data_IF_539573301286
#
_entry.id   IF_539573301286
#
_cell.length_a   1.000
_cell.length_b   1.000
_cell.length_c   1.000
_cell.angle_alpha   90.00
_cell.angle_beta   90.00
_cell.angle_gamma   90.00
#
_symmetry.space_group_name_H-M   'P 1'
#
loop_
_entity.id
_entity.type
_entity.pdbx_description
1 polymer ?
#
# COMPACT_ATOMS: atom_id res chain seq x y z
N UNK A 1 96.74 -2.24 -87.73
CA UNK A 1 95.29 -2.92 -86.44
C UNK A 1 95.90 -3.58 -85.04
N UNK A 2 96.95 -4.54 -84.76
CA UNK A 2 97.30 -4.80 -83.67
C UNK A 2 97.46 -3.67 -82.47
N UNK A 3 98.14 -2.63 -82.72
CA UNK A 3 98.44 -1.49 -81.92
C UNK A 3 97.15 -0.37 -81.75
N UNK A 4 95.96 -0.95 -82.02
CA UNK A 4 94.74 0.00 -81.90
C UNK A 4 93.82 -1.24 -81.34
N UNK A 5 94.32 -2.57 -81.41
CA UNK A 5 93.34 -3.91 -80.37
C UNK A 5 93.77 -3.50 -79.16
N UNK A 6 95.19 -3.43 -79.01
CA UNK A 6 95.72 -3.40 -77.50
C UNK A 6 95.67 -2.00 -76.99
N UNK A 7 95.43 -0.98 -77.71
CA UNK A 7 94.99 0.20 -76.70
C UNK A 7 93.26 0.05 -76.34
N UNK A 8 92.42 -0.55 -77.17
CA UNK A 8 90.99 -0.52 -77.12
C UNK A 8 91.49 -1.49 -75.90
N UNK A 9 91.99 -2.74 -75.20
CA UNK A 9 91.96 -3.85 -74.23
C UNK A 9 92.27 -3.14 -73.49
N UNK A 10 93.01 -1.56 -73.21
CA UNK A 10 93.64 -1.65 -72.36
C UNK A 10 92.51 -0.41 -71.62
N UNK A 11 91.92 -0.02 -72.66
CA UNK A 11 90.45 1.34 -72.31
C UNK A 11 89.55 0.34 -71.72
N UNK A 12 88.84 -0.69 -72.24
CA UNK A 12 88.16 -1.49 -71.68
C UNK A 12 88.49 -2.07 -69.91
N UNK A 13 90.30 -2.58 -70.02
CA UNK A 13 90.40 -3.14 -68.52
C UNK A 13 90.36 -1.59 -67.71
N UNK A 14 90.83 -0.38 -68.18
CA UNK A 14 90.46 1.04 -67.21
C UNK A 14 89.66 1.35 -67.40
N UNK A 15 88.57 0.84 -68.09
CA UNK A 15 87.01 1.28 -67.54
C UNK A 15 86.51 0.41 -66.43
N UNK A 16 86.58 -1.05 -66.85
CA UNK A 16 86.91 -2.12 -65.48
C UNK A 16 86.77 -2.07 -64.24
N UNK A 17 88.92 -1.48 -64.61
CA UNK A 17 89.12 -1.14 -63.06
C UNK A 17 88.44 0.20 -62.28
N UNK A 18 87.94 0.97 -63.13
CA UNK A 18 87.09 1.84 -62.53
C UNK A 18 85.76 1.93 -61.76
N UNK A 19 84.98 0.91 -62.68
CA UNK A 19 83.73 0.74 -62.49
C UNK A 19 83.76 -0.52 -61.16
N UNK A 20 84.76 -1.29 -61.27
CA UNK A 20 85.09 -2.18 -60.03
C UNK A 20 85.36 -1.44 -58.72
N UNK A 21 86.17 -0.35 -58.75
CA UNK A 21 86.55 0.84 -57.70
C UNK A 21 85.22 1.35 -57.12
N UNK A 22 84.23 2.26 -58.14
CA UNK A 22 82.99 2.37 -58.29
C UNK A 22 82.45 1.40 -57.16
N UNK A 23 82.16 0.46 -57.53
CA UNK A 23 80.87 -0.64 -57.19
C UNK A 23 81.71 -0.60 -55.46
N UNK A 24 82.67 -0.94 -55.34
CA UNK A 24 82.91 -1.32 -54.45
C UNK A 24 83.35 0.16 -52.96
N UNK A 25 83.54 0.69 -53.63
CA UNK A 25 83.41 2.53 -52.72
C UNK A 25 81.48 2.62 -52.52
N UNK A 26 80.83 1.99 -53.21
CA UNK A 26 79.09 2.15 -53.68
C UNK A 26 78.94 0.80 -52.25
N UNK A 27 79.63 0.02 -52.52
CA UNK A 27 79.35 -1.30 -51.57
C UNK A 27 79.81 -1.22 -50.29
N UNK A 28 81.17 -0.12 -49.80
CA UNK A 28 81.46 -0.31 -48.52
C UNK A 28 80.64 1.19 -47.64
N UNK A 29 79.89 1.99 -48.78
CA UNK A 29 79.51 3.42 -48.33
C UNK A 29 77.76 2.34 -48.01
N UNK A 30 77.48 1.44 -48.60
CA UNK A 30 76.30 1.08 -47.95
C UNK A 30 76.36 0.21 -46.86
N UNK A 31 77.21 -0.28 -46.44
CA UNK A 31 77.88 -1.36 -45.63
C UNK A 31 78.02 -0.20 -44.29
N UNK A 32 78.53 0.80 -44.45
CA UNK A 32 78.70 2.09 -43.36
C UNK A 32 77.88 2.37 -42.90
N UNK A 33 76.67 2.80 -43.60
CA UNK A 33 75.44 3.52 -43.38
C UNK A 33 74.26 2.92 -42.69
N UNK A 34 74.29 1.60 -42.94
CA UNK A 34 73.85 0.30 -42.44
C UNK A 34 74.56 0.34 -41.09
N UNK A 35 75.28 0.01 -40.63
CA UNK A 35 76.42 -0.26 -39.67
C UNK A 35 76.12 1.34 -38.49
N UNK A 36 76.08 2.55 -39.14
CA UNK A 36 75.81 3.53 -38.43
C UNK A 36 74.19 3.63 -38.29
N UNK A 37 73.42 3.22 -39.05
CA UNK A 37 71.85 3.26 -38.70
C UNK A 37 71.81 2.12 -37.46
N UNK A 38 72.25 1.29 -37.64
CA UNK A 38 72.05 0.15 -36.33
C UNK A 38 72.90 0.68 -35.23
N UNK A 39 73.76 1.38 -34.88
CA UNK A 39 74.55 1.84 -34.04
C UNK A 39 73.83 3.00 -33.47
N UNK A 40 73.20 3.83 -34.12
CA UNK A 40 72.52 5.19 -33.53
C UNK A 40 70.65 4.12 -32.93
N UNK A 41 70.33 3.11 -33.68
CA UNK A 41 69.15 2.84 -33.23
C UNK A 41 69.06 1.86 -32.28
N UNK A 42 70.61 1.58 -31.95
CA UNK A 42 70.58 1.14 -30.19
C UNK A 42 71.00 1.59 -29.32
N UNK A 43 72.24 3.11 -29.99
CA UNK A 43 72.07 3.52 -28.55
C UNK A 43 71.17 4.30 -27.93
N UNK A 44 70.10 5.15 -29.37
CA UNK A 44 68.74 5.58 -28.86
C UNK A 44 68.27 5.09 -28.36
N UNK A 45 67.47 3.71 -28.15
CA UNK A 45 66.83 2.49 -27.99
C UNK A 45 67.60 2.49 -26.23
N UNK A 46 68.91 2.34 -26.03
CA UNK A 46 69.76 2.63 -25.04
C UNK A 46 69.18 3.65 -23.93
N UNK A 47 69.45 5.13 -24.54
CA UNK A 47 69.02 6.34 -24.18
C UNK A 47 68.00 5.97 -23.49
N UNK A 48 66.37 5.73 -24.23
CA UNK A 48 65.13 5.87 -24.55
C UNK A 48 64.64 4.76 -23.13
N UNK A 49 65.68 3.63 -22.91
CA UNK A 49 65.33 2.75 -21.51
C UNK A 49 65.55 3.55 -20.61
N UNK A 50 66.81 4.38 -20.32
CA UNK A 50 67.16 4.75 -19.54
C UNK A 50 66.08 5.88 -18.77
N UNK A 51 66.27 6.97 -19.70
CA UNK A 51 65.35 8.67 -19.55
C UNK A 51 63.88 7.72 -18.95
N UNK A 52 63.23 7.05 -19.69
CA UNK A 52 62.15 5.95 -18.85
C UNK A 52 62.55 5.71 -17.64
N UNK A 53 63.07 5.19 -17.37
CA UNK A 53 63.67 4.96 -15.75
C UNK A 53 64.18 5.89 -15.03
N UNK A 54 64.40 6.82 -15.30
CA UNK A 54 64.78 7.79 -14.54
C UNK A 54 64.02 8.86 -14.40
N UNK A 55 62.69 8.87 -15.27
CA UNK A 55 61.47 9.28 -15.28
C UNK A 55 60.72 8.60 -14.11
N UNK A 56 60.62 6.92 -14.00
CA UNK A 56 60.23 6.36 -12.66
C UNK A 56 60.87 7.12 -11.44
N UNK A 57 61.87 7.07 -11.56
CA UNK A 57 62.23 6.98 -10.28
C UNK A 57 62.14 8.79 -9.35
N UNK A 58 62.13 9.40 -11.09
CA UNK A 58 61.78 10.85 -10.51
C UNK A 58 60.25 11.53 -10.06
N UNK A 59 59.13 10.49 -10.10
CA UNK A 59 58.00 10.57 -9.64
C UNK A 59 57.87 9.88 -8.70
N UNK A 60 58.47 9.00 -7.94
CA UNK A 60 58.16 7.73 -6.77
C UNK A 60 58.84 8.60 -5.74
N UNK A 61 58.18 8.12 -4.74
CA UNK A 61 57.57 8.37 -3.57
C UNK A 61 59.06 8.05 -2.91
N UNK A 62 59.82 9.06 -2.01
CA UNK A 62 60.95 9.19 -1.64
C UNK A 62 61.44 7.74 -0.61
N UNK A 63 59.86 7.19 -0.23
CA UNK A 63 60.08 5.55 1.02
C UNK A 63 60.11 4.68 -0.46
N UNK A 64 59.85 4.58 -1.47
CA UNK A 64 60.16 3.73 -2.62
C UNK A 64 61.73 3.81 -2.72
N UNK A 65 62.53 5.36 -3.13
CA UNK A 65 63.46 5.64 -3.47
C UNK A 65 64.55 5.11 -2.38
N UNK A 66 64.05 5.45 -0.96
CA UNK A 66 64.71 5.13 0.39
C UNK A 66 65.40 3.69 0.22
N UNK A 67 63.75 2.39 0.07
CA UNK A 67 63.99 1.21 -0.24
C UNK A 67 64.42 0.33 -1.25
N UNK A 68 64.30 1.14 -2.18
CA UNK A 68 65.15 0.69 -3.35
C UNK A 68 66.53 0.58 -3.47
N UNK A 69 66.88 1.54 -2.75
CA UNK A 69 68.68 1.95 -2.27
C UNK A 69 69.07 1.22 -1.30
N UNK A 70 68.44 0.86 -0.33
CA UNK A 70 68.78 -0.32 1.06
C UNK A 70 69.41 -1.18 0.12
N UNK A 71 70.62 -1.87 0.84
CA UNK A 71 70.54 -3.36 0.71
C UNK A 71 70.00 -4.28 1.36
N UNK A 72 69.29 -4.70 0.74
CA UNK A 72 68.37 -5.85 0.94
C UNK A 72 68.75 -7.33 0.08
N UNK A 73 69.67 -8.15 0.72
CA UNK A 73 70.05 -9.39 0.59
C UNK A 73 70.58 -9.36 -0.95
N UNK A 74 70.32 -10.39 -1.82
CA UNK A 74 71.20 -11.26 -2.55
C UNK A 74 70.85 -9.91 -3.89
N UNK A 75 70.26 -8.86 -4.26
CA UNK A 75 69.81 -8.14 -4.66
C UNK A 75 71.60 -6.97 -5.44
N UNK A 76 71.82 -6.80 -6.92
CA UNK A 76 73.03 -6.19 -6.89
C UNK A 76 73.01 -4.87 -6.14
N UNK A 77 74.60 -4.65 -5.78
CA UNK A 77 74.31 -3.27 -5.18
C UNK A 77 73.78 -2.18 -5.92
N UNK A 78 73.51 -1.19 -5.85
CA UNK A 78 73.15 -0.03 -6.31
C UNK A 78 73.40 1.41 -5.77
N UNK A 79 73.90 2.30 -6.26
CA UNK A 79 74.71 3.62 -5.99
C UNK A 79 73.62 4.60 -5.60
N UNK A 80 73.85 6.02 -5.25
CA UNK A 80 72.80 7.18 -5.63
C UNK A 80 73.74 8.38 -5.68
N UNK A 81 73.29 9.43 -6.37
CA UNK A 81 74.07 10.71 -6.41
C UNK A 81 74.00 11.48 -5.16
N UNK A 82 74.28 12.40 -5.16
CA UNK A 82 73.96 13.91 -3.94
C UNK A 82 72.71 14.53 -4.83
N UNK A 83 72.21 15.25 -3.90
CA UNK A 83 70.73 16.02 -4.46
C UNK A 83 71.66 17.25 -5.48
N UNK A 84 72.66 17.42 -5.66
CA UNK A 84 73.06 18.78 -6.64
C UNK A 84 73.21 17.71 -8.09
N UNK A 85 74.00 16.77 -7.94
CA UNK A 85 74.18 15.47 -9.20
C UNK A 85 72.78 14.97 -9.81
N UNK A 86 72.08 14.72 -8.72
CA UNK A 86 70.41 14.07 -8.92
C UNK A 86 69.97 15.10 -9.86
N UNK A 87 69.50 16.53 -9.84
CA UNK A 87 68.94 17.33 -10.64
C UNK A 87 69.65 17.23 -12.34
N UNK A 88 71.23 17.45 -12.06
CA UNK A 88 71.37 17.04 -13.41
C UNK A 88 71.17 15.68 -14.36
N UNK A 89 71.21 14.90 -13.39
CA UNK A 89 70.97 13.33 -13.87
C UNK A 89 69.76 13.94 -14.72
N UNK A 90 68.49 13.95 -14.06
CA UNK A 90 66.81 13.87 -14.67
C UNK A 90 67.12 14.98 -15.69
N UNK A 91 68.00 15.57 -15.66
CA UNK A 91 68.00 16.73 -17.06
C UNK A 91 68.91 15.48 -18.15
N UNK A 92 69.66 15.42 -18.02
CA UNK A 92 70.75 14.89 -19.11
C UNK A 92 71.38 14.65 -18.38
N UNK A 93 71.52 12.99 -18.25
CA UNK A 93 72.62 11.99 -17.28
C UNK A 93 74.29 11.53 -18.04
N UNK A 94 73.51 11.87 -19.35
CA UNK A 94 75.14 12.35 -20.16
C UNK A 94 75.78 13.41 -19.88
N UNK A 95 75.27 14.68 -19.66
CA UNK A 95 76.22 15.53 -19.20
C UNK A 95 76.89 15.55 -17.87
N UNK A 96 76.14 15.23 -16.85
CA UNK A 96 76.64 14.32 -15.80
C UNK A 96 77.70 13.21 -15.51
N UNK A 97 77.87 11.91 -16.56
CA UNK A 97 78.87 11.11 -16.89
C UNK A 97 80.09 12.04 -17.66
N UNK A 98 79.94 13.13 -18.08
CA UNK A 98 80.82 13.94 -18.78
C UNK A 98 81.54 14.66 -17.80
N UNK A 99 80.89 15.02 -16.78
CA UNK A 99 81.16 16.01 -15.79
C UNK A 99 82.05 15.36 -14.73
N UNK A 100 81.94 14.17 -14.96
CA UNK A 100 82.22 13.30 -13.71
C UNK A 100 83.41 12.35 -14.48
N UNK A 101 83.96 12.52 -15.34
CA UNK A 101 84.55 11.90 -16.27
C UNK A 101 84.98 11.03 -16.51
N UNK A 102 83.32 10.11 -16.57
CA UNK A 102 82.98 8.71 -16.57
C UNK A 102 83.47 7.96 -15.58
N UNK A 103 83.24 8.77 -14.48
CA UNK A 103 84.00 7.57 -13.46
C UNK A 103 82.58 8.09 -12.59
N UNK A 104 81.15 6.71 -12.20
CA UNK A 104 81.49 5.60 -12.70
C UNK A 104 80.95 5.79 -14.36
N UNK A 105 81.39 4.77 -14.89
CA UNK A 105 81.42 4.58 -16.44
C UNK A 105 79.77 4.22 -16.76
N UNK A 106 79.66 5.32 -17.45
CA UNK A 106 78.37 5.70 -18.55
C UNK A 106 77.70 4.34 -18.18
N UNK A 107 78.56 3.24 -18.85
CA UNK A 107 77.28 1.82 -18.59
C UNK A 107 77.10 1.52 -17.44
N UNK A 108 77.54 1.37 -16.44
CA UNK A 108 77.14 1.31 -15.22
C UNK A 108 76.16 2.01 -14.63
N UNK A 109 76.25 3.40 -14.73
CA UNK A 109 74.93 4.58 -14.75
C UNK A 109 73.41 3.93 -15.11
N UNK A 110 73.67 3.87 -16.53
CA UNK A 110 72.76 3.05 -16.78
C UNK A 110 71.98 1.98 -16.17
N UNK A 111 72.83 0.92 -16.29
CA UNK A 111 72.05 -0.44 -15.57
C UNK A 111 72.03 -0.50 -14.52
N UNK A 112 72.85 0.85 -13.73
CA UNK A 112 72.25 1.17 -12.36
C UNK A 112 70.62 1.66 -12.14
N UNK A 113 70.38 2.73 -13.32
CA UNK A 113 69.20 3.57 -13.22
C UNK A 113 68.06 2.76 -13.36
N UNK A 114 68.03 1.49 -14.21
CA UNK A 114 67.14 0.51 -14.64
C UNK A 114 66.86 -0.08 -13.39
N UNK A 115 68.27 -0.59 -12.94
CA UNK A 115 68.08 -1.61 -11.85
C UNK A 115 67.12 -0.67 -10.50
N UNK A 116 67.61 0.28 -10.23
CA UNK A 116 66.91 1.08 -9.28
C UNK A 116 65.26 1.30 -9.48
N UNK A 117 64.31 1.77 -11.01
CA UNK A 117 63.40 1.67 -11.31
C UNK A 117 63.06 0.27 -11.79
N UNK A 118 63.85 -0.70 -12.14
CA UNK A 118 62.85 -2.05 -11.49
C UNK A 118 62.09 -2.16 -10.15
N UNK A 119 63.50 -1.91 -9.14
CA UNK A 119 62.89 -2.07 -7.77
C UNK A 119 61.63 -0.91 -7.08
N UNK A 120 61.83 -0.13 -7.58
CA UNK A 120 60.57 0.73 -7.41
C UNK A 120 59.31 -0.15 -7.92
N UNK A 121 58.95 -0.22 -8.99
CA UNK A 121 57.78 -1.20 -9.87
C UNK A 121 57.73 -2.36 -9.26
N UNK A 122 58.87 -3.06 -8.92
CA UNK A 122 58.25 -4.09 -8.14
C UNK A 122 57.70 -3.81 -6.57
N UNK A 123 58.13 -3.02 -6.06
CA UNK A 123 57.80 -2.43 -4.87
C UNK A 123 56.33 -2.02 -4.79
N UNK A 124 55.84 -1.45 -5.95
CA UNK A 124 54.83 -0.50 -6.23
C UNK A 124 53.88 -1.97 -6.43
N UNK A 125 53.99 -2.85 -7.27
CA UNK A 125 53.49 -3.90 -7.55
C UNK A 125 53.06 -4.59 -6.70
N UNK A 126 53.74 -4.96 -5.42
CA UNK A 126 53.54 -5.67 -4.37
C UNK A 126 52.69 -4.77 -3.31
N UNK A 127 52.79 -3.45 -3.21
CA UNK A 127 51.87 -2.81 -2.52
C UNK A 127 50.66 -2.65 -3.24
N UNK A 128 50.57 -2.66 -4.35
CA UNK A 128 48.92 -2.40 -5.17
C UNK A 128 48.90 -4.20 -4.28
N UNK A 129 49.43 -4.77 -4.85
CA UNK A 129 48.70 -6.19 -4.72
C UNK A 129 47.84 -6.52 -3.21
N UNK A 130 49.15 -5.97 -2.19
CA UNK A 130 48.39 -5.89 -0.86
C UNK A 130 47.05 -4.80 -0.64
N UNK A 131 46.87 -3.46 -1.37
CA UNK A 131 45.75 -3.08 -0.91
C UNK A 131 44.57 -3.83 -1.82
N UNK A 132 44.83 -4.40 -2.86
CA UNK A 132 44.07 -5.03 -3.97
C UNK A 132 43.48 -6.26 -2.74
N UNK A 133 43.93 -6.91 -2.35
CA UNK A 133 44.01 -8.09 -1.33
C UNK A 133 42.97 -7.98 -0.19
N UNK A 134 43.39 -6.80 0.10
CA UNK A 134 42.68 -6.30 1.86
C UNK A 134 41.09 -5.69 1.39
N UNK A 135 41.01 -4.88 -0.31
CA UNK A 135 39.77 -4.09 -0.82
C UNK A 135 39.04 -5.69 -0.99
N UNK A 136 39.05 -6.60 -1.98
CA UNK A 136 38.36 -7.39 -2.27
C UNK A 136 37.85 -8.17 -1.29
N UNK A 137 39.48 -8.40 0.17
CA UNK A 137 38.50 -9.47 1.34
C UNK A 137 37.34 -8.19 1.68
N UNK A 138 37.52 -7.34 2.03
CA UNK A 138 36.13 -6.10 2.74
C UNK A 138 35.29 -6.19 1.66
N UNK A 139 35.48 -5.91 0.72
CA UNK A 139 34.40 -5.74 -0.40
C UNK A 139 33.55 -7.53 -0.14
N UNK A 140 34.13 -8.23 -0.22
CA UNK A 140 33.22 -9.38 0.55
C UNK A 140 32.74 -9.77 1.77
N UNK A 141 32.95 -9.15 2.06
CA UNK A 141 32.70 -9.17 3.69
C UNK A 141 31.45 -8.44 3.48
N UNK A 142 31.06 -7.24 3.09
CA UNK A 142 30.53 -6.46 3.09
C UNK A 142 29.31 -7.48 2.20
N UNK A 143 29.19 -7.58 0.76
CA UNK A 143 28.67 -8.26 0.14
C UNK A 143 27.93 -9.47 1.14
N UNK A 144 28.52 -10.43 1.68
CA UNK A 144 28.10 -11.37 2.70
C UNK A 144 27.49 -10.52 3.77
N UNK A 145 27.37 -9.51 4.50
CA UNK A 145 26.88 -8.72 5.51
C UNK A 145 25.19 -8.72 4.55
N UNK A 146 25.24 -8.04 3.55
CA UNK A 146 24.01 -7.44 2.67
C UNK A 146 23.14 -9.10 2.47
N UNK A 147 23.71 -9.78 1.92
CA UNK A 147 23.25 -10.93 2.08
C UNK A 147 22.64 -11.54 2.76
N UNK A 148 23.37 -11.54 4.27
CA UNK A 148 22.49 -12.29 5.65
C UNK A 148 21.46 -10.87 5.72
N UNK A 149 21.47 -9.82 6.16
CA UNK A 149 20.31 -8.65 6.21
C UNK A 149 19.52 -9.39 5.39
N UNK A 150 19.16 -9.21 4.28
CA UNK A 150 18.22 -10.02 3.25
C UNK A 150 17.76 -11.31 3.49
N UNK A 151 19.11 -12.41 3.69
CA UNK A 151 17.95 -13.29 4.49
C UNK A 151 17.10 -13.29 5.75
N UNK A 152 17.65 -12.56 6.76
CA UNK A 152 16.54 -12.14 7.56
C UNK A 152 15.28 -11.30 7.46
N UNK A 153 15.47 -10.52 6.38
CA UNK A 153 14.66 -9.75 6.47
C UNK A 153 13.55 -10.43 5.08
N UNK A 154 13.92 -11.36 4.40
CA UNK A 154 13.02 -12.26 4.09
C UNK A 154 12.09 -13.43 4.88
N UNK A 155 12.94 -14.37 6.12
CA UNK A 155 12.31 -14.43 7.38
C UNK A 155 11.33 -13.66 8.25
N UNK A 156 11.90 -12.43 8.32
CA UNK A 156 10.60 -11.44 9.37
C UNK A 156 9.08 -11.28 7.92
N UNK A 157 9.54 -10.95 6.82
CA UNK A 157 8.29 -11.06 5.91
C UNK A 157 7.16 -12.28 6.25
N UNK A 158 8.01 -13.48 5.83
CA UNK A 158 7.32 -14.71 5.97
C UNK A 158 6.79 -15.05 7.05
N UNK A 159 7.45 -14.59 8.44
CA UNK A 159 6.98 -15.13 10.29
C UNK A 159 5.75 -13.83 10.04
N UNK A 160 6.00 -13.05 9.53
CA UNK A 160 4.58 -11.94 9.43
C UNK A 160 3.39 -12.51 8.96
N UNK A 161 3.76 -13.05 7.88
CA UNK A 161 2.55 -13.65 7.03
C UNK A 161 2.00 -14.74 8.22
N UNK A 162 2.76 -15.81 8.47
CA UNK A 162 2.24 -16.76 8.98
C UNK A 162 1.49 -16.19 10.44
N UNK A 163 2.36 -14.99 11.08
CA UNK A 163 1.53 -14.49 12.50
C UNK A 163 0.19 -13.67 12.12
N UNK A 164 -0.21 -13.07 10.86
CA UNK A 164 -1.32 -12.96 10.23
C UNK A 164 -2.34 -14.37 10.29
N UNK A 165 -1.99 -14.76 9.25
CA UNK A 165 -2.55 -16.11 9.25
C UNK A 165 -3.05 -17.11 10.39
N UNK A 166 -2.19 -17.11 12.08
CA UNK A 166 -2.35 -17.75 13.39
C UNK A 166 -3.12 -16.20 13.93
N UNK A 167 -3.37 -15.49 14.04
CA UNK A 167 -4.24 -14.38 14.40
C UNK A 167 -5.34 -14.61 14.14
N UNK A 168 -5.84 -14.75 12.75
CA UNK A 168 -7.13 -15.20 12.06
C UNK A 168 -7.70 -16.17 12.54
N UNK A 169 -6.83 -17.44 12.36
CA UNK A 169 -6.83 -18.31 13.15
C UNK A 169 -7.50 -18.58 14.69
N UNK A 170 -6.76 -18.12 15.43
CA UNK A 170 -7.30 -18.14 16.97
C UNK A 170 -8.23 -17.28 17.15
N UNK A 171 -8.13 -16.07 16.24
CA UNK A 171 -9.41 -14.96 16.86
C UNK A 171 -11.04 -15.92 15.50
N UNK A 172 -10.93 -16.31 14.73
CA UNK A 172 -12.22 -17.14 14.32
C UNK A 172 -12.25 -18.34 15.66
N UNK A 173 -11.69 -19.53 16.11
CA UNK A 173 -11.79 -19.89 17.00
C UNK A 173 -12.28 -19.53 18.07
N UNK A 174 -11.79 -18.33 18.76
CA UNK A 174 -12.43 -17.32 19.53
C UNK A 174 -13.91 -17.13 19.51
N UNK A 175 -14.64 -17.04 18.13
CA UNK A 175 -15.66 -16.33 17.76
C UNK A 175 -16.65 -17.82 17.54
N UNK A 176 -16.23 -18.80 17.08
CA UNK A 176 -17.15 -20.44 17.68
C UNK A 176 -17.07 -20.49 18.98
N UNK A 177 -15.92 -20.11 19.71
CA UNK A 177 -16.39 -20.66 21.07
C UNK A 177 -17.50 -19.74 22.12
N UNK A 178 -17.13 -18.49 21.70
CA UNK A 178 -18.26 -17.36 21.96
C UNK A 178 -19.50 -17.77 21.54
N UNK A 179 -19.67 -18.02 20.45
CA UNK A 179 -20.83 -18.39 20.10
C UNK A 179 -21.51 -19.38 20.83
N UNK A 180 -20.76 -20.71 20.88
CA UNK A 180 -21.28 -22.21 21.41
C UNK A 180 -21.52 -21.69 23.26
N UNK A 181 -21.06 -20.48 23.67
CA UNK A 181 -20.95 -20.36 25.15
C UNK A 181 -22.32 -19.23 25.38
N UNK A 182 -22.52 -18.48 24.19
CA UNK A 182 -23.79 -17.57 23.91
C UNK A 182 -24.99 -18.57 23.75
N UNK A 183 -25.01 -19.55 22.78
CA UNK A 183 -26.03 -20.69 22.82
C UNK A 183 -26.65 -21.14 24.38
N UNK A 184 -25.31 -21.83 24.92
CA UNK A 184 -25.25 -22.21 25.86
C UNK A 184 -25.84 -21.46 27.42
N UNK A 185 -25.98 -20.69 27.30
CA UNK A 185 -26.43 -19.14 27.96
C UNK A 185 -27.76 -18.39 27.97
N UNK A 186 -27.88 -19.03 26.53
CA UNK A 186 -29.59 -19.01 25.60
C UNK A 186 -30.14 -19.97 26.15
N UNK A 187 -30.33 -21.21 26.14
CA UNK A 187 -30.34 -22.37 26.66
C UNK A 187 -31.17 -22.22 28.17
N UNK A 188 -30.28 -22.12 29.07
CA UNK A 188 -29.99 -21.77 30.10
C UNK A 188 -30.96 -20.98 30.72
N UNK A 189 -31.21 -19.88 29.99
CA UNK A 189 -31.97 -18.33 30.31
C UNK A 189 -33.46 -18.86 30.21
N UNK A 190 -33.99 -19.33 28.79
CA UNK A 190 -34.94 -19.89 28.14
C UNK A 190 -35.31 -20.98 29.24
N UNK A 191 -34.47 -21.92 29.75
CA UNK A 191 -34.89 -23.09 30.55
C UNK A 191 -35.57 -22.48 32.11
N UNK A 192 -34.68 -21.46 32.40
CA UNK A 192 -35.38 -20.40 33.49
C UNK A 192 -36.05 -19.85 33.61
N UNK A 193 -36.56 -18.92 32.62
CA UNK A 193 -38.15 -18.80 31.90
C UNK A 193 -38.80 -19.50 31.55
N UNK A 194 -38.73 -20.70 30.96
CA UNK A 194 -39.36 -21.40 30.97
C UNK A 194 -40.27 -22.23 32.59
N UNK A 195 -39.63 -22.36 33.14
CA UNK A 195 -39.84 -22.90 34.55
C UNK A 195 -40.27 -21.63 35.37
N UNK A 196 -40.08 -20.07 35.40
CA UNK A 196 -40.77 -19.23 35.74
C UNK A 196 -42.27 -19.24 35.40
N UNK A 197 -42.40 -18.87 34.30
CA UNK A 197 -43.54 -18.62 33.69
C UNK A 197 -44.62 -19.86 33.84
N UNK A 198 -43.88 -21.58 34.16
CA UNK A 198 -44.91 -22.09 34.58
C UNK A 198 -45.60 -22.10 35.93
N UNK A 199 -44.10 -21.90 36.96
CA UNK A 199 -44.56 -21.05 38.23
C UNK A 199 -45.70 -20.12 38.44
N UNK A 200 -45.58 -19.01 37.60
CA UNK A 200 -46.55 -18.20 37.34
C UNK A 200 -47.83 -18.01 36.99
N UNK A 201 -48.24 -19.21 36.14
CA UNK A 201 -49.02 -19.78 35.45
C UNK A 201 -49.99 -20.77 36.45
N UNK A 202 -49.31 -21.48 37.46
CA UNK A 202 -49.65 -22.29 38.50
C UNK A 202 -50.16 -21.19 39.39
N UNK A 203 -49.34 -20.59 39.80
CA UNK A 203 -50.19 -19.20 40.88
C UNK A 203 -50.92 -18.44 40.07
N UNK A 204 -51.05 -17.57 39.44
CA UNK A 204 -52.00 -17.48 38.63
C UNK A 204 -53.33 -18.32 38.72
N UNK A 205 -53.60 -19.58 38.16
CA UNK A 205 -54.29 -20.72 38.34
C UNK A 205 -54.89 -20.57 39.73
N UNK A 206 -54.24 -21.26 40.72
CA UNK A 206 -54.05 -20.99 42.22
C UNK A 206 -55.09 -19.56 42.49
N UNK A 207 -54.31 -18.52 42.61
CA UNK A 207 -55.71 -17.09 42.55
C UNK A 207 -57.03 -17.21 42.02
N UNK A 208 -56.85 -17.59 40.50
CA UNK A 208 -58.39 -17.52 39.57
C UNK A 208 -59.27 -18.65 40.42
N UNK A 209 -58.59 -19.34 40.91
CA UNK A 209 -59.14 -20.88 41.77
C UNK A 209 -59.96 -20.33 42.92
N UNK A 210 -58.71 -19.48 43.80
CA UNK A 210 -59.44 -18.60 44.93
C UNK A 210 -59.98 -17.29 44.81
N UNK A 211 -60.31 -16.84 43.75
CA UNK A 211 -60.89 -15.67 43.00
C UNK A 211 -62.29 -16.07 42.86
N UNK A 212 -62.16 -17.36 41.89
CA UNK A 212 -63.40 -17.89 41.41
C UNK A 212 -64.30 -18.59 42.86
N UNK A 213 -63.66 -18.97 43.97
CA UNK A 213 -64.54 -19.45 45.21
C UNK A 213 -65.05 -18.08 45.90
N UNK A 214 -64.25 -17.02 46.14
CA UNK A 214 -64.84 -15.96 46.26
C UNK A 214 -66.01 -15.66 45.63
N UNK A 215 -65.74 -15.48 44.51
CA UNK A 215 -67.07 -14.66 43.67
C UNK A 215 -68.56 -15.84 43.96
N UNK A 216 -67.82 -17.13 44.00
CA UNK A 216 -69.29 -17.94 43.55
C UNK A 216 -69.77 -17.86 45.25
N UNK A 217 -68.67 -17.68 46.74
CA UNK A 217 -69.36 -17.72 48.22
C UNK A 217 -70.42 -15.82 47.86
N UNK A 218 -69.84 -15.11 47.13
CA UNK A 218 -70.86 -13.58 47.05
C UNK A 218 -72.29 -13.62 45.90
N UNK A 219 -71.81 -14.48 45.06
CA UNK A 219 -73.35 -15.01 44.41
C UNK A 219 -74.16 -15.37 45.41
N UNK A 220 -73.60 -16.36 46.54
CA UNK A 220 -74.41 -17.27 47.09
C UNK A 220 -75.11 -16.26 48.09
N UNK A 221 -74.33 -15.60 48.77
CA UNK A 221 -74.73 -14.53 49.67
C UNK A 221 -75.53 -13.75 49.15
N UNK A 222 -74.94 -12.98 48.14
CA UNK A 222 -76.70 -12.23 47.56
C UNK A 222 -77.84 -12.88 47.15
N UNK A 223 -77.71 -14.37 46.52
CA UNK A 223 -78.67 -15.29 46.11
C UNK A 223 -79.73 -15.42 47.29
N UNK A 224 -79.05 -15.92 48.67
CA UNK A 224 -79.96 -15.65 49.59
C UNK A 224 -80.18 -14.42 50.68
N UNK A 225 -79.33 -13.20 50.22
CA UNK A 225 -80.18 -12.04 50.43
C UNK A 225 -81.58 -11.71 49.57
N UNK A 226 -81.62 -11.81 48.24
CA UNK A 226 -82.83 -11.83 47.52
C UNK A 226 -83.73 -12.77 47.72
N UNK A 227 -83.36 -14.30 48.12
CA UNK A 227 -84.52 -15.26 48.27
C UNK A 227 -84.90 -14.33 49.96
N UNK A 228 -84.52 -13.78 51.03
CA UNK A 228 -84.82 -12.90 52.13
C UNK A 228 -85.34 -12.40 51.95
N UNK A 229 -85.12 -11.02 51.09
CA UNK A 229 -86.55 -10.39 50.70
C UNK A 229 -87.41 -10.75 50.35
N UNK A 230 -87.07 -11.68 49.33
CA UNK A 230 -88.70 -12.27 48.87
C UNK A 230 -89.46 -12.86 49.91
N UNK A 231 -89.26 -13.29 51.20
CA UNK A 231 -89.54 -14.15 51.96
C UNK A 231 -90.45 -12.66 53.02
N UNK A 232 -89.85 -11.96 52.53
CA UNK A 232 -89.72 -10.72 53.83
C UNK A 232 -88.98 -10.42 55.12
N UNK A 233 -88.41 -11.27 55.30
CA UNK A 233 -87.39 -11.40 56.61
C UNK A 233 -86.36 -9.87 56.56
N UNK A 234 -86.76 -9.40 55.66
CA UNK A 234 -85.56 -7.68 55.91
C UNK A 234 -86.04 -6.76 56.91
N UNK A 235 -84.91 -6.13 57.71
CA UNK A 235 -84.91 -5.52 58.80
C UNK A 235 -85.84 -3.84 58.92
N UNK A 236 -86.42 -3.48 59.23
CA UNK A 236 -86.97 -1.98 59.21
C UNK A 236 -85.82 -0.63 59.62
N UNK A 237 -84.72 -1.21 60.60
CA UNK A 237 -84.21 -0.06 60.77
C UNK A 237 -82.98 0.06 59.96
N UNK A 238 -82.84 -0.29 59.04
CA UNK A 238 -82.04 -0.05 57.84
C UNK A 238 -81.91 0.92 57.02
N UNK A 239 -81.18 2.33 56.60
CA UNK A 239 -81.60 3.51 56.10
C UNK A 239 -81.22 2.78 54.67
N UNK A 240 -82.27 3.05 53.97
CA UNK A 240 -81.96 2.89 52.62
C UNK A 240 -83.42 1.44 52.36
N UNK A 241 -84.04 0.61 52.86
CA UNK A 241 -85.05 -0.25 53.51
C UNK A 241 -85.16 -1.58 52.72
N UNK A 242 -84.08 -1.97 52.28
CA UNK A 242 -84.04 -2.80 51.15
C UNK A 242 -82.88 -4.06 51.17
N UNK A 243 -82.04 -4.17 52.66
CA UNK A 243 -80.97 -4.70 52.39
C UNK A 243 -80.55 -5.82 53.77
N UNK A 244 -80.40 -6.97 53.79
CA UNK A 244 -80.36 -7.43 55.32
C UNK A 244 -79.16 -7.07 55.65
N UNK A 245 -79.06 -7.28 57.54
CA UNK A 245 -77.56 -6.68 58.24
C UNK A 245 -77.12 -7.36 58.09
N UNK A 246 -77.42 -9.01 57.86
CA UNK A 246 -75.94 -9.74 58.12
C UNK A 246 -75.25 -9.44 56.52
N UNK A 247 -75.67 -9.32 55.55
CA UNK A 247 -75.21 -8.98 54.05
C UNK A 247 -74.28 -7.32 54.29
N UNK A 248 -74.98 -6.50 54.97
CA UNK A 248 -74.36 -5.11 55.27
C UNK A 248 -72.77 -5.16 56.26
N UNK A 249 -73.42 -6.13 56.90
CA UNK A 249 -72.13 -6.81 57.65
C UNK A 249 -71.28 -7.67 57.21
N UNK A 250 -71.20 -8.06 56.25
CA UNK A 250 -69.93 -9.20 55.47
C UNK A 250 -69.30 -8.28 54.59
N UNK A 251 -68.33 -8.89 54.28
CA UNK A 251 -66.76 -8.21 53.96
C UNK A 251 -66.97 -7.88 52.41
N UNK A 252 -68.06 -7.89 51.87
CA UNK A 252 -68.81 -7.54 50.17
C UNK A 252 -70.02 -6.36 51.00
N UNK A 253 -70.47 -6.26 51.54
CA UNK A 253 -71.81 -5.48 52.37
C UNK A 253 -71.21 -4.11 51.37
N UNK A 254 -70.44 -3.26 51.32
CA UNK A 254 -69.83 -1.87 51.03
C UNK A 254 -69.55 -1.81 50.20
N UNK A 255 -69.60 -0.75 49.19
CA UNK A 255 -69.53 -0.21 47.64
C UNK A 255 -67.60 -0.41 46.86
N UNK A 256 -67.09 -1.65 48.09
CA UNK A 256 -65.98 -1.87 47.57
C UNK A 256 -65.80 -2.20 45.63
N UNK A 257 -67.23 -3.30 45.48
CA UNK A 257 -66.75 -3.49 44.14
C UNK A 257 -67.18 -2.79 42.98
N UNK A 258 -68.06 -1.41 43.41
CA UNK A 258 -67.91 -0.47 42.57
C UNK A 258 -66.77 0.32 42.10
N UNK A 259 -65.68 0.58 43.57
CA UNK A 259 -64.53 0.91 43.56
C UNK A 259 -63.46 -0.17 42.75
N UNK A 260 -63.47 -1.30 42.78
CA UNK A 260 -62.95 -2.73 42.25
C UNK A 260 -63.21 -2.34 40.67
N UNK A 261 -64.00 -2.04 40.14
CA UNK A 261 -65.18 -2.10 38.94
C UNK A 261 -64.27 -0.35 38.17
N UNK A 262 -64.57 0.51 38.75
CA UNK A 262 -63.90 2.12 38.66
C UNK A 262 -62.29 1.99 37.93
N UNK A 263 -61.72 0.99 39.56
CA UNK A 263 -60.26 0.72 39.44
C UNK A 263 -59.86 -0.08 38.00
N UNK A 264 -60.64 -0.73 37.70
CA UNK A 264 -60.15 -1.98 36.48
C UNK A 264 -60.16 -1.18 35.00
N UNK A 265 -61.07 0.35 35.32
CA UNK A 265 -61.65 1.06 33.89
C UNK A 265 -60.33 1.65 33.77
N UNK A 266 -59.87 2.39 34.87
CA UNK A 266 -58.71 3.32 35.09
C UNK A 266 -57.77 2.82 35.07
N UNK A 267 -57.53 1.52 34.76
CA UNK A 267 -55.81 0.78 34.93
C UNK A 267 -56.01 0.46 33.11
N UNK A 268 -57.33 0.02 32.56
CA UNK A 268 -57.05 0.07 31.03
C UNK A 268 -56.99 1.05 30.21
N UNK A 269 -57.36 2.50 30.82
CA UNK A 269 -57.36 3.55 30.44
C UNK A 269 -56.01 4.15 30.48
N UNK A 270 -55.42 3.91 31.57
CA UNK A 270 -53.90 3.92 31.39
C UNK A 270 -53.06 2.98 30.58
N UNK A 271 -53.31 2.17 30.08
CA UNK A 271 -52.74 0.95 29.71
C UNK A 271 -52.76 1.58 28.03
N UNK A 272 -54.07 2.16 27.77
CA UNK A 272 -54.28 2.19 25.92
C UNK A 272 -53.27 3.76 25.91
N UNK A 273 -53.80 4.38 26.96
CA UNK A 273 -52.31 5.54 26.61
C UNK A 273 -50.97 5.58 26.49
N UNK A 274 -50.79 4.55 27.58
CA UNK A 274 -48.99 4.35 27.90
C UNK A 274 -49.06 3.53 26.18
N UNK A 275 -49.67 2.66 25.57
CA UNK A 275 -49.52 1.94 24.51
C UNK A 275 -49.65 3.16 23.26
N UNK A 276 -50.39 4.37 23.31
CA UNK A 276 -50.52 5.40 22.58
C UNK A 276 -48.88 6.31 22.07
N UNK A 277 -48.87 6.06 23.56
CA UNK A 277 -47.20 6.93 23.56
C UNK A 277 -46.04 6.70 23.35
N UNK A 278 -46.08 5.21 23.45
CA UNK A 278 -45.10 4.18 22.49
C UNK A 278 -45.15 4.09 21.45
N UNK A 279 -46.35 4.07 21.16
CA UNK A 279 -46.58 3.90 19.46
C UNK A 279 -46.15 5.29 18.76
N UNK A 280 -46.38 6.35 19.31
CA UNK A 280 -46.05 7.71 19.13
C UNK A 280 -44.52 8.01 18.99
N UNK A 281 -43.77 7.32 20.00
CA UNK A 281 -42.18 7.56 20.25
C UNK A 281 -41.68 6.33 19.00
N UNK A 282 -42.42 5.23 18.59
CA UNK A 282 -41.88 4.81 17.54
C UNK A 282 -41.80 5.20 15.92
N UNK A 283 -43.47 5.96 15.73
CA UNK A 283 -43.58 6.97 14.52
C UNK A 283 -42.53 7.84 14.32
N UNK A 284 -41.80 8.69 15.34
CA UNK A 284 -41.03 9.63 15.88
C UNK A 284 -39.64 8.86 15.16
N UNK A 285 -39.03 7.62 15.77
CA UNK A 285 -37.58 7.59 15.61
C UNK A 285 -37.92 6.79 14.15
N UNK A 286 -38.95 6.00 13.96
CA UNK A 286 -38.84 5.81 12.20
C UNK A 286 -39.20 6.86 11.24
N UNK A 287 -39.59 8.29 11.57
CA UNK A 287 -38.87 9.52 10.77
C UNK A 287 -37.70 10.03 10.70
N UNK A 288 -37.03 9.41 11.92
CA UNK A 288 -35.78 10.08 12.00
C UNK A 288 -34.61 8.87 11.34
N UNK A 289 -34.76 7.85 11.41
CA UNK A 289 -34.65 7.10 10.31
C UNK A 289 -34.28 6.59 8.98
N UNK A 290 -35.19 7.41 8.31
CA UNK A 290 -35.71 7.42 6.94
C UNK A 290 -35.34 8.95 6.27
N UNK A 291 -34.95 10.63 7.47
CA UNK A 291 -34.20 10.91 7.33
C UNK A 291 -32.60 10.98 7.27
N UNK A 292 -32.48 9.68 7.99
CA UNK A 292 -30.61 9.32 8.34
C UNK A 292 -30.32 8.53 7.14
N UNK A 293 -31.45 7.69 6.69
CA UNK A 293 -30.98 6.74 5.27
C UNK A 293 -30.79 7.28 3.74
N UNK A 294 -31.90 8.47 4.28
CA UNK A 294 -31.86 9.39 2.60
C UNK A 294 -30.39 10.34 2.54
N UNK A 295 -29.54 10.36 3.86
CA UNK A 295 -28.32 11.42 3.84
C UNK A 295 -27.20 10.88 3.46
N UNK A 296 -27.18 9.58 2.92
CA UNK A 296 -25.77 9.36 2.52
C UNK A 296 -25.91 7.71 2.23
N UNK A 297 -25.04 7.32 1.65
CA UNK A 297 -24.78 5.83 1.28
C UNK A 297 -24.25 5.04 2.01
N UNK A 298 -23.30 5.17 2.79
CA UNK A 298 -23.09 4.21 4.06
C UNK A 298 -23.99 4.26 5.51
N UNK A 299 -25.15 5.44 5.36
CA UNK A 299 -26.15 5.13 6.31
C UNK A 299 -27.03 4.34 5.89
N UNK A 300 -27.30 4.50 4.75
CA UNK A 300 -28.15 3.07 3.89
C UNK A 300 -28.45 1.87 4.15
N UNK A 301 -26.75 1.62 4.50
CA UNK A 301 -26.84 0.03 4.69
C UNK A 301 -26.77 -0.10 6.01
N UNK A 302 -26.60 0.83 6.86
CA UNK A 302 -26.71 0.46 8.92
C UNK A 302 -28.16 0.42 8.98
N UNK A 303 -29.54 1.31 8.55
CA UNK A 303 -30.50 1.57 9.02
C UNK A 303 -31.65 0.63 7.99
N UNK A 304 -31.38 -0.01 6.78
CA UNK A 304 -31.81 -1.01 6.07
C UNK A 304 -32.61 -1.96 7.02
N UNK A 305 -32.52 -2.50 7.85
CA UNK A 305 -32.61 -3.48 8.80
C UNK A 305 -34.15 -3.14 9.24
N UNK A 306 -33.35 -1.90 9.63
CA UNK A 306 -35.44 -1.31 10.84
C UNK A 306 -35.56 -0.68 10.08
N UNK A 307 -35.93 -0.42 8.55
CA UNK A 307 -36.56 -0.18 7.43
C UNK A 307 -37.28 -1.51 6.96
N UNK A 308 -36.73 -2.26 6.94
CA UNK A 308 -37.42 -3.57 6.34
C UNK A 308 -38.32 -4.40 8.09
N UNK A 309 -37.81 -4.13 9.01
CA UNK A 309 -39.24 -4.33 10.12
C UNK A 309 -40.21 -3.25 10.37
N UNK A 310 -40.09 -2.36 10.17
CA UNK A 310 -41.33 -1.14 9.66
C UNK A 310 -41.91 -1.95 8.74
N UNK A 311 -41.22 -2.27 7.51
CA UNK A 311 -42.30 -2.71 6.35
C UNK A 311 -43.08 -3.80 6.87
N UNK A 312 -42.56 -4.25 7.58
CA UNK A 312 -43.23 -6.13 7.77
C UNK A 312 -44.55 -5.04 8.89
N UNK A 313 -44.06 -4.76 9.58
CA UNK A 313 -45.15 -4.15 11.05
C UNK A 313 -46.32 -3.50 10.34
N UNK A 314 -46.21 -2.71 9.26
CA UNK A 314 -46.91 -2.00 8.17
C UNK A 314 -48.05 -2.81 6.97
N UNK A 315 -47.12 -3.84 7.15
CA UNK A 315 -47.88 -5.12 6.42
C UNK A 315 -48.75 -5.76 7.03
N UNK A 316 -48.41 -6.44 8.33
CA UNK A 316 -48.78 -6.75 9.25
C UNK A 316 -50.42 -5.68 9.57
N UNK A 317 -49.99 -4.52 9.85
CA UNK A 317 -51.49 -3.83 10.25
C UNK A 317 -52.50 -3.53 9.43
N UNK A 318 -51.86 -3.89 8.05
CA UNK A 318 -52.71 -3.61 6.51
C UNK A 318 -53.30 -4.65 6.78
N UNK A 319 -52.67 -6.00 6.76
CA UNK A 319 -53.66 -6.96 6.64
C UNK A 319 -54.51 -7.08 7.82
N UNK A 320 -53.83 -6.73 8.59
CA UNK A 320 -54.90 -6.90 10.13
C UNK A 320 -56.12 -6.09 10.01
N UNK A 321 -56.23 -4.74 9.58
CA UNK A 321 -57.24 -3.87 8.99
C UNK A 321 -57.61 -4.34 7.99
N UNK A 322 -57.16 -4.91 6.91
CA UNK A 322 -58.10 -5.43 5.62
C UNK A 322 -58.76 -6.93 5.99
N UNK A 323 -58.24 -7.16 7.04
CA UNK A 323 -59.28 -8.41 7.59
C UNK A 323 -59.98 -8.14 8.43
N UNK A 324 -60.42 -7.08 9.33
CA UNK A 324 -61.63 -5.99 9.82
C UNK A 324 -62.00 -5.49 8.92
N UNK A 325 -61.41 -5.21 8.39
CA UNK A 325 -62.14 -4.43 7.00
C UNK A 325 -63.56 -5.57 6.10
N UNK A 326 -63.40 -6.53 5.60
CA UNK A 326 -64.15 -7.52 5.27
C UNK A 326 -64.82 -8.41 6.05
N UNK A 327 -64.43 -8.38 7.63
CA UNK A 327 -65.74 -8.83 8.34
C UNK A 327 -66.96 -8.24 8.53
N UNK A 328 -66.73 -6.79 8.47
CA UNK A 328 -68.15 -5.88 8.82
C UNK A 328 -68.50 -4.63 7.73
N UNK A 329 -68.88 -5.16 6.20
CA UNK A 329 -68.93 -4.66 5.15
C UNK A 329 -69.80 -2.72 5.44
N UNK A 330 -70.99 -3.81 6.50
CA UNK A 330 -72.14 -2.57 6.58
C UNK A 330 -71.35 -1.04 7.41
N UNK A 331 -70.04 -1.51 8.04
CA UNK A 331 -69.69 0.08 8.78
C UNK A 331 -69.09 0.78 8.00
N UNK A 332 -68.19 0.13 6.48
CA UNK A 332 -67.65 0.86 5.72
C UNK A 332 -68.51 1.78 4.97
N UNK A 333 -69.66 1.17 4.80
CA UNK A 333 -70.69 2.00 3.73
C UNK A 333 -71.48 2.71 4.54
N UNK A 334 -71.59 3.24 5.73
CA UNK A 334 -72.11 3.96 6.72
C UNK A 334 -71.20 5.42 6.52
N UNK A 335 -69.64 5.05 6.82
CA UNK A 335 -69.11 6.30 6.82
C UNK A 335 -68.18 6.40 5.25
N UNK A 336 -68.48 5.85 4.61
CA UNK A 336 -68.58 6.30 3.22
C UNK A 336 -69.76 7.65 2.77
N UNK A 337 -70.43 6.94 3.40
CA UNK A 337 -71.93 7.95 2.88
C UNK A 337 -71.83 8.68 4.09
N UNK A 338 -71.28 8.76 4.92
CA UNK A 338 -71.58 10.23 5.81
C UNK A 338 -70.66 11.07 5.40
N UNK A 339 -68.87 10.75 4.65
CA UNK A 339 -68.28 11.94 4.28
C UNK A 339 -68.10 12.62 2.67
N UNK A 340 -69.30 12.09 1.81
CA UNK A 340 -69.65 12.88 0.87
C UNK A 340 -68.89 13.04 -0.39
N UNK A 341 -67.45 12.09 0.11
CA UNK A 341 -66.54 11.82 -1.52
C UNK A 341 -67.10 11.48 -2.63
N UNK A 342 -67.26 12.31 -3.84
CA UNK A 342 -67.14 12.77 -4.71
C UNK A 342 -66.12 11.11 -5.26
N UNK A 343 -66.44 10.12 -6.03
CA UNK A 343 -65.49 9.64 -7.07
C UNK A 343 -65.35 9.95 -7.86
N UNK A 344 -64.44 10.60 -7.95
CA UNK A 344 -63.73 10.71 -9.72
C UNK A 344 -63.17 9.47 -10.29
N UNK A 345 -64.26 8.77 -10.53
CA UNK A 345 -63.32 8.05 -12.28
C UNK A 345 -63.14 8.79 -12.63
N UNK A 346 -61.89 7.61 -13.18
CA UNK A 346 -60.92 8.36 -13.91
C UNK A 346 -61.24 8.21 -15.28
N UNK A 347 -61.01 9.64 -15.97
CA UNK A 347 -62.11 9.20 -17.15
C UNK A 347 -61.92 8.27 -18.31
N UNK A 348 -60.76 7.56 -18.34
CA UNK A 348 -59.89 6.80 -19.37
C UNK A 348 -59.51 5.29 -18.46
N UNK A 349 -60.27 4.12 -19.14
CA UNK A 349 -60.13 3.01 -18.50
C UNK A 349 -58.99 2.16 -18.72
N UNK A 350 -57.61 3.00 -19.11
CA UNK A 350 -56.70 2.81 -19.05
C UNK A 350 -55.21 2.77 -18.19
N UNK A 351 -55.70 3.66 -17.05
CA UNK A 351 -54.76 4.21 -15.93
C UNK A 351 -54.80 3.25 -14.98
N UNK A 352 -53.23 2.44 -15.30
CA UNK A 352 -53.24 1.46 -13.86
C UNK A 352 -53.61 1.93 -12.61
N UNK A 353 -54.04 1.16 -11.54
CA UNK A 353 -54.48 1.72 -10.22
C UNK A 353 -53.28 1.47 -9.64
N UNK A 354 -52.26 1.20 -9.47
CA UNK A 354 -51.13 0.95 -9.10
C UNK A 354 -50.11 1.92 -8.83
N UNK A 355 -50.08 2.80 -10.14
CA UNK A 355 -49.32 3.97 -10.41
C UNK A 355 -48.47 5.10 -9.19
N UNK A 356 -50.05 5.18 -8.42
CA UNK A 356 -49.23 5.92 -7.10
C UNK A 356 -48.53 4.94 -6.10
N UNK A 357 -48.12 3.56 -6.28
CA UNK A 357 -47.10 2.77 -5.68
C UNK A 357 -45.73 2.72 -6.11
N UNK A 358 -46.08 2.88 -7.10
CA UNK A 358 -44.43 2.77 -7.99
C UNK A 358 -43.78 4.16 -7.78
N UNK A 359 -44.51 5.41 -7.39
CA UNK A 359 -43.55 6.66 -7.20
C UNK A 359 -41.53 6.39 -6.64
N UNK A 360 -41.60 5.44 -6.02
CA UNK A 360 -40.65 5.38 -5.35
C UNK A 360 -39.41 4.70 -7.22
N UNK A 361 -39.47 4.24 -8.03
CA UNK A 361 -38.51 3.57 -9.29
C UNK A 361 -38.94 4.52 -10.41
N UNK A 362 -39.54 5.81 -10.63
CA UNK A 362 -39.61 6.49 -11.65
C UNK A 362 -38.65 7.64 -11.77
N UNK A 363 -38.17 8.06 -10.75
CA UNK A 363 -37.19 8.84 -11.13
C UNK A 363 -35.69 8.23 -11.84
N UNK A 364 -35.46 7.32 -11.58
CA UNK A 364 -34.13 6.51 -12.14
C UNK A 364 -34.53 6.24 -13.56
N UNK A 365 -35.29 5.69 -14.05
CA UNK A 365 -36.30 5.63 -15.32
C UNK A 365 -36.05 6.94 -15.83
N UNK A 366 -36.26 7.95 -15.91
CA UNK A 366 -35.91 9.52 -16.74
C UNK A 366 -34.41 9.49 -17.14
N UNK A 367 -33.92 9.42 -15.37
CA UNK A 367 -32.21 9.63 -15.79
C UNK A 367 -31.46 8.68 -16.85
N UNK A 368 -31.91 7.50 -16.70
CA UNK A 368 -32.00 6.32 -17.96
C UNK A 368 -32.42 6.53 -19.03
N UNK A 369 -33.03 6.90 -19.45
CA UNK A 369 -33.87 7.41 -20.61
C UNK A 369 -32.87 8.70 -21.31
N UNK A 370 -32.48 9.62 -20.72
CA UNK A 370 -31.73 10.68 -20.88
C UNK A 370 -30.19 10.39 -21.28
N UNK A 371 -29.93 9.27 -20.18
CA UNK A 371 -28.12 8.79 -20.94
C UNK A 371 -28.29 8.12 -21.93
N UNK A 372 -29.25 7.13 -22.45
CA UNK A 372 -29.51 6.74 -23.66
C UNK A 372 -29.84 7.26 -24.62
N UNK A 373 -30.49 8.42 -24.63
CA UNK A 373 -30.79 9.26 -25.51
C UNK A 373 -29.56 10.84 -25.86
N UNK A 374 -28.58 10.65 -24.58
CA UNK A 374 -27.60 11.27 -24.90
C UNK A 374 -26.23 10.50 -25.68
N UNK A 375 -26.32 9.29 -25.33
CA UNK A 375 -25.20 8.19 -26.11
C UNK A 375 -25.59 8.09 -27.74
N UNK A 376 -26.72 8.08 -27.96
CA UNK A 376 -27.14 8.02 -29.10
C UNK A 376 -27.02 9.00 -30.36
N UNK A 377 -27.05 10.19 -29.33
CA UNK A 377 -26.57 11.21 -30.66
C UNK A 377 -25.46 11.49 -30.52
N UNK A 378 -24.09 11.21 -29.75
CA UNK A 378 -22.68 10.91 -30.05
C UNK A 378 -22.54 10.11 -30.75
N UNK A 379 -22.95 8.94 -31.14
CA UNK A 379 -22.70 7.81 -31.70
C UNK A 379 -22.96 8.25 -33.32
N UNK A 380 -24.12 8.92 -33.82
CA UNK A 380 -24.59 9.62 -34.83
C UNK A 380 -23.90 10.89 -35.23
N UNK A 381 -22.81 11.51 -34.70
CA UNK A 381 -22.20 12.27 -35.08
C UNK A 381 -20.58 11.87 -35.12
N UNK A 382 -20.26 10.90 -34.50
CA UNK A 382 -19.25 9.60 -34.61
C UNK A 382 -19.37 9.25 -36.04
N UNK A 383 -20.21 8.41 -36.50
CA UNK A 383 -20.17 7.83 -37.71
C UNK A 383 -20.39 8.47 -39.02
N UNK A 384 -20.54 9.98 -38.73
CA UNK A 384 -20.54 11.20 -40.30
C UNK A 384 -19.67 11.98 -40.55
N UNK A 385 -18.58 11.44 -39.52
CA UNK A 385 -17.26 12.58 -40.73
C UNK A 385 -16.58 11.49 -41.62
N UNK A 386 -16.68 12.20 -43.15
CA UNK A 386 -15.98 11.49 -43.97
C UNK A 386 -14.47 11.46 -44.01
N UNK A 387 -13.53 10.31 -44.17
CA UNK A 387 -12.37 10.29 -44.79
C UNK A 387 -11.99 10.89 -45.45
N UNK A 388 -10.79 11.49 -45.87
CA UNK A 388 -10.04 11.93 -46.79
C UNK A 388 -8.56 12.30 -46.91
N UNK A 389 -7.86 11.25 -47.69
CA UNK A 389 -6.44 11.20 -48.26
C UNK A 389 -5.46 12.40 -48.20
N UNK A 390 -4.29 11.44 -47.11
CA UNK A 390 -3.36 11.52 -48.13
C UNK A 390 -2.35 12.45 -48.91
N UNK A 391 -1.26 12.59 -48.82
CA UNK A 391 0.33 13.19 -49.82
C UNK A 391 0.57 14.62 -49.50
N UNK A 392 1.55 15.06 -49.20
CA UNK A 392 3.30 14.53 -49.77
C UNK A 392 4.04 15.73 -50.27
N UNK A 393 5.54 15.72 -50.05
CA UNK A 393 6.25 16.51 -50.27
C UNK A 393 6.73 17.50 -49.26
N UNK A 394 7.86 18.36 -49.19
CA UNK A 394 9.54 17.81 -49.64
C UNK A 394 10.21 18.64 -48.88
N UNK A 395 11.57 18.05 -48.57
CA UNK A 395 12.83 18.89 -48.41
C UNK A 395 13.05 19.87 -47.42
N UNK A 396 13.50 20.12 -46.29
CA UNK A 396 15.21 19.65 -46.22
C UNK A 396 15.84 21.27 -45.91
N UNK A 397 16.55 21.63 -44.67
CA UNK A 397 17.93 22.08 -44.63
C UNK A 397 18.12 22.48 -43.51
N UNK A 398 19.90 22.07 -43.25
CA UNK A 398 20.86 21.92 -42.71
C UNK A 398 20.78 23.25 -41.57
N UNK A 399 21.45 22.78 -40.52
CA UNK A 399 22.19 23.93 -39.67
C UNK A 399 22.33 24.81 -38.06
N UNK A 400 22.91 25.01 -37.70
CA UNK A 400 23.85 25.94 -36.88
C UNK A 400 22.81 25.85 -35.41
N UNK A 401 23.24 25.18 -34.05
CA UNK A 401 24.33 25.16 -33.48
C UNK A 401 24.03 26.68 -32.28
N UNK A 402 24.40 26.81 -30.97
CA UNK A 402 24.45 27.62 -29.96
C UNK A 402 23.25 27.91 -29.20
N UNK A 403 22.82 27.81 -27.81
CA UNK A 403 23.14 28.42 -26.98
C UNK A 403 22.28 27.73 -25.62
N UNK A 404 22.86 27.41 -24.32
CA UNK A 404 22.91 28.57 -23.45
C UNK A 404 21.67 27.20 -21.98
N UNK A 405 22.14 26.94 -21.40
CA UNK A 405 21.30 26.40 -20.26
C UNK A 405 22.05 27.16 -19.24
N UNK A 406 22.03 28.11 -19.10
CA UNK A 406 22.58 29.03 -17.62
C UNK A 406 21.02 29.44 -16.87
N UNK A 407 21.48 29.22 -15.39
CA UNK A 407 20.48 29.13 -14.37
C UNK A 407 19.30 28.41 -13.68
N UNK A 408 18.89 28.27 -12.53
CA UNK A 408 19.28 28.42 -11.38
C UNK A 408 18.93 28.03 -10.39
N UNK A 409 19.24 28.29 -9.16
CA UNK A 409 18.30 27.83 -7.80
C UNK A 409 18.46 26.43 -7.77
N UNK A 410 18.00 26.21 -6.23
CA UNK A 410 18.27 26.49 -4.64
C UNK A 410 18.80 25.69 -3.94
N UNK A 411 19.25 26.95 -2.87
CA UNK A 411 20.31 26.48 -1.45
C UNK A 411 18.96 25.61 -0.53
N UNK A 412 19.57 24.42 0.22
CA UNK A 412 19.58 23.91 1.14
C UNK A 412 20.33 24.25 2.37
N UNK A 413 20.79 24.52 3.38
CA UNK A 413 21.24 24.62 4.40
C UNK A 413 21.23 22.77 5.15
N UNK A 414 22.45 21.95 5.34
CA UNK A 414 22.45 21.36 6.94
C UNK A 414 23.89 21.61 7.20
N UNK A 415 24.63 22.38 7.98
CA UNK A 415 25.83 21.87 9.04
C UNK A 415 25.42 20.43 9.78
N UNK A 416 26.25 19.46 10.18
CA UNK A 416 26.18 19.11 11.23
C UNK A 416 27.54 18.12 11.16
N UNK A 417 28.49 18.66 12.66
CA UNK A 417 29.59 18.35 12.45
C UNK A 417 29.60 16.51 12.36
N UNK A 418 31.20 16.11 12.50
CA UNK A 418 31.76 15.63 13.41
C UNK A 418 31.74 13.84 12.95
N UNK A 419 32.82 13.24 13.52
CA UNK A 419 33.58 11.54 14.01
C UNK A 419 33.49 11.10 12.45
N UNK A 420 34.53 10.92 11.48
CA UNK A 420 35.12 9.53 11.72
C UNK A 420 35.77 8.58 13.00
N UNK A 421 35.27 7.26 13.47
CA UNK A 421 36.18 6.82 14.01
C UNK A 421 37.54 5.83 13.35
N UNK A 422 38.37 6.78 13.42
CA UNK A 422 39.66 5.47 13.59
C UNK A 422 39.78 4.19 13.91
N UNK A 423 39.64 3.17 12.25
CA UNK A 423 40.78 1.86 12.46
C UNK A 423 41.00 1.62 11.81
#
# INVERSE_FOLDING_TARGET
>A
IQRAYRAYLRRRWGRANRYERMIEAMLLYRASTVICSMARGRLGRRRFKVIEALKVIQFAHLSLIKRALANIGEKKKVFWYRKEQEKVLFEDYLILCERTGFNPTRGIVERNAIEIARRILERERILAIRIQRIWRGESSRMKVSWFIRERVRIREIRCAAVMRVQRLYRAWWDRIKVVQLRVRQRTSQLSSEYLRQRQERTLKVREDVEHAKLVNQYMKEQSEERLARAIGLVHSSATGGNRMLAFRESAYGGEKLSQLTCDRYSSEKIKLREEAVLEQSYSQRGEFARQKHSAGLALKSYFNDEMRQRSVKIMEKLTDKQAQAVAKPGKLLRDHNRKKMKFNYPTTCYVDPLESLYEGTSQESKFARDKRLGALKVAVHLAAKPAFNRRGMKKGASEVRQNELSGNDESRTRKLHGVLPSI
#
